data_IF_474662833981
#
_entry.id   IF_474662833981
#
_cell.length_a   1.000
_cell.length_b   1.000
_cell.length_c   1.000
_cell.angle_alpha   90.00
_cell.angle_beta   90.00
_cell.angle_gamma   90.00
#
_symmetry.space_group_name_H-M   'P 1'
#
loop_
_entity.id
_entity.type
_entity.pdbx_description
1 polymer ?
#
# COMPACT_ATOMS: atom_id res chain seq x y z
N UNK A 1 -0.98 -4.82 -13.18
CA UNK A 1 0.18 -5.38 -12.65
C UNK A 1 -0.33 -4.82 -11.49
N UNK A 2 -0.27 -5.72 -10.41
CA UNK A 2 -0.83 -4.99 -9.28
C UNK A 2 0.22 -4.17 -8.35
N UNK A 3 1.14 -2.92 -8.98
CA UNK A 3 1.67 -2.52 -8.77
C UNK A 3 1.49 -1.47 -7.35
N UNK A 4 0.48 -1.69 -6.91
CA UNK A 4 -0.22 -0.93 -5.72
C UNK A 4 0.30 -1.04 -4.10
N UNK A 5 -0.11 -2.67 -4.66
CA UNK A 5 0.30 -3.10 -3.01
C UNK A 5 1.85 -3.07 -2.67
N UNK A 6 2.65 -3.66 -3.67
CA UNK A 6 4.10 -2.96 -4.07
C UNK A 6 4.58 -2.00 -3.62
N UNK A 7 3.55 -0.68 -3.90
CA UNK A 7 4.37 0.50 -3.91
C UNK A 7 3.83 0.53 -2.35
N UNK A 8 3.00 0.41 -1.70
CA UNK A 8 2.41 0.76 -0.26
C UNK A 8 3.61 0.32 0.30
N UNK A 9 4.17 -1.11 0.38
CA UNK A 9 5.27 -1.60 0.68
C UNK A 9 6.58 -0.97 0.91
N UNK A 10 6.76 -0.95 -0.68
CA UNK A 10 8.06 0.35 -0.68
C UNK A 10 7.82 1.78 -0.13
N UNK A 11 6.85 2.39 -0.03
CA UNK A 11 6.47 3.18 0.54
C UNK A 11 6.57 3.40 2.14
N UNK A 12 6.45 2.36 2.73
CA UNK A 12 6.67 2.12 3.55
C UNK A 12 8.04 1.57 4.35
N UNK A 13 8.82 1.69 3.59
CA UNK A 13 10.22 0.85 3.56
C UNK A 13 10.34 -0.16 4.07
N UNK A 14 9.36 -1.15 3.72
CA UNK A 14 9.67 -2.60 4.43
C UNK A 14 10.16 -3.34 3.49
N UNK A 15 11.06 -4.54 3.51
CA UNK A 15 11.60 -5.35 3.00
C UNK A 15 10.40 -6.39 2.47
N UNK A 16 10.52 -7.37 1.49
CA UNK A 16 9.41 -8.19 1.56
C UNK A 16 9.13 -9.46 2.22
N UNK A 17 9.90 -9.97 2.93
CA UNK A 17 10.52 -10.46 3.90
C UNK A 17 9.59 -10.05 5.30
N UNK A 18 9.97 -8.92 5.81
CA UNK A 18 9.35 -8.29 7.05
C UNK A 18 7.69 -8.54 6.81
N UNK A 19 7.44 -7.34 5.53
CA UNK A 19 5.68 -8.03 5.06
C UNK A 19 5.14 -8.87 5.20
N UNK A 20 5.64 -10.17 4.63
CA UNK A 20 5.36 -11.47 4.46
C UNK A 20 4.86 -12.11 6.02
N UNK A 21 5.89 -11.80 6.95
CA UNK A 21 6.13 -12.28 8.39
C UNK A 21 4.87 -11.61 8.89
N UNK A 22 4.86 -10.23 9.03
CA UNK A 22 3.79 -9.79 9.61
C UNK A 22 2.04 -9.77 9.18
N UNK A 23 2.11 -10.33 7.80
CA UNK A 23 0.69 -10.52 7.44
C UNK A 23 0.33 -12.31 7.08
N UNK A 24 1.65 -12.66 8.12
CA UNK A 24 1.36 -14.22 8.73
C UNK A 24 1.44 -14.90 7.09
N UNK A 25 2.53 -14.83 5.94
CA UNK A 25 1.62 -15.45 4.81
C UNK A 25 3.65 -15.64 4.41
N UNK A 26 3.78 -16.67 3.46
CA UNK A 26 5.02 -16.94 2.68
C UNK A 26 5.25 -15.24 1.68
N UNK A 27 6.68 -15.51 1.48
CA UNK A 27 7.34 -14.06 0.78
C UNK A 27 6.62 -14.41 -0.74
N UNK A 28 6.90 -15.34 -1.07
CA UNK A 28 6.67 -16.28 -2.37
C UNK A 28 5.20 -16.01 -2.86
N UNK A 29 4.38 -16.15 -1.56
CA UNK A 29 2.62 -15.90 -2.11
C UNK A 29 2.32 -14.18 -2.22
N UNK A 30 3.30 -13.48 -1.57
CA UNK A 30 2.96 -12.25 -1.40
C UNK A 30 3.96 -11.74 -2.81
N UNK A 31 5.26 -12.03 -2.97
CA UNK A 31 5.32 -11.68 -4.61
C UNK A 31 4.24 -12.47 -5.24
N UNK A 32 3.93 -13.51 -5.58
CA UNK A 32 2.66 -13.48 -6.46
C UNK A 32 1.40 -12.55 -6.20
N UNK A 33 0.86 -12.32 -5.30
CA UNK A 33 -0.05 -11.42 -5.09
C UNK A 33 0.73 -9.62 -5.31
N UNK A 34 1.74 -9.51 -5.49
CA UNK A 34 1.94 -7.97 -5.76
C UNK A 34 2.69 -7.94 -7.29
N UNK A 35 2.88 -9.01 -7.83
CA UNK A 35 2.82 -9.03 -9.36
C UNK A 35 1.81 -9.65 -9.96
N UNK A 36 0.25 -9.61 -9.48
CA UNK A 36 -0.69 -9.31 -10.01
C UNK A 36 -1.33 -10.83 -10.26
N UNK A 37 -0.28 -11.84 -9.93
CA UNK A 37 -0.92 -13.11 -10.39
C UNK A 37 -1.93 -14.53 -9.90
N UNK A 38 -1.89 -13.49 -8.12
CA UNK A 38 -2.74 -14.02 -7.77
C UNK A 38 -3.30 -12.80 -7.13
N UNK A 39 -4.79 -12.98 -7.04
CA UNK A 39 -5.90 -12.03 -6.52
C UNK A 39 -5.60 -12.09 -5.30
N UNK A 40 -5.95 -11.09 -4.08
CA UNK A 40 -5.85 -10.59 -3.09
C UNK A 40 -7.33 -11.08 -2.16
N UNK A 41 -7.03 -12.26 -1.50
CA UNK A 41 -8.18 -12.02 -0.66
C UNK A 41 -8.91 -11.07 0.80
N UNK A 42 -10.14 -11.01 0.81
CA UNK A 42 -10.31 -10.42 2.01
C UNK A 42 -9.23 -10.10 2.62
N UNK A 43 -9.93 -11.84 3.80
CA UNK A 43 -8.77 -11.33 5.02
C UNK A 43 -7.24 -10.80 4.88
N UNK A 44 -6.35 -11.14 3.57
CA UNK A 44 -5.37 -10.75 3.06
C UNK A 44 -5.24 -9.33 3.27
N UNK A 45 -6.33 -8.28 2.41
CA UNK A 45 -6.79 -7.40 2.45
C UNK A 45 -6.81 -6.47 3.97
N UNK A 46 -7.46 -6.90 4.68
CA UNK A 46 -7.90 -6.80 6.18
C UNK A 46 -6.61 -6.86 7.15
N UNK A 47 -5.82 -7.85 6.72
CA UNK A 47 -4.51 -7.71 7.60
C UNK A 47 -3.22 -6.60 6.86
N UNK A 48 -3.43 -6.08 5.82
CA UNK A 48 -2.91 -5.15 5.33
C UNK A 48 -3.25 -3.96 5.47
N UNK A 49 -4.46 -3.75 6.04
CA UNK A 49 -5.43 -2.55 6.21
C UNK A 49 -4.71 -2.57 7.73
N UNK A 50 -4.62 -3.49 8.96
CA UNK A 50 -4.25 -3.65 10.01
C UNK A 50 -2.64 -3.10 9.71
N UNK A 51 -1.44 -3.83 9.19
CA UNK A 51 -0.30 -3.64 8.78
C UNK A 51 -0.34 -1.55 8.89
N UNK A 52 -0.81 -1.31 7.71
CA UNK A 52 -0.44 -0.08 7.50
C UNK A 52 -1.76 1.11 7.88
N UNK A 53 -2.07 0.68 8.91
CA UNK A 53 -2.88 1.51 10.00
C UNK A 53 -4.41 2.03 8.89
N UNK A 54 -4.87 1.10 8.58
CA UNK A 54 -6.23 1.76 7.33
C UNK A 54 -7.45 1.25 7.03
N UNK A 55 -8.03 1.22 6.49
CA UNK A 55 -9.26 0.27 6.15
C UNK A 55 -9.44 -0.39 4.98
N UNK A 56 -9.70 -1.50 5.00
CA UNK A 56 -9.35 -2.40 3.71
C UNK A 56 -10.46 -1.78 2.87
N UNK A 57 -11.39 -1.12 2.84
CA UNK A 57 -12.19 -0.40 1.91
C UNK A 57 -11.72 0.45 0.95
N UNK A 58 -10.47 1.68 2.04
CA UNK A 58 -9.46 2.74 1.28
C UNK A 58 -8.39 1.87 0.92
N UNK A 59 -8.19 0.67 1.38
CA UNK A 59 -6.93 0.12 0.32
C UNK A 59 -7.59 -0.87 -0.68
N UNK A 60 -8.74 -1.30 -1.00
CA UNK A 60 -9.50 -1.41 -1.93
C UNK A 60 -9.62 -0.64 -3.21
N UNK A 61 -10.15 0.59 -2.59
CA UNK A 61 -10.24 1.29 -3.62
C UNK A 61 -9.17 1.52 -3.96
N UNK A 62 -7.91 2.36 -3.62
CA UNK A 62 -6.39 2.79 -3.91
C UNK A 62 -6.00 1.02 -5.01
N UNK A 63 -6.01 -0.04 -4.62
CA UNK A 63 -6.01 -0.97 -5.55
C UNK A 63 -6.52 -0.80 -7.06
N UNK A 64 -7.82 -0.61 -6.73
CA UNK A 64 -8.69 -0.69 -8.15
C UNK A 64 -8.42 0.94 -9.06
N UNK A 65 -8.09 1.91 -7.95
CA UNK A 65 -7.80 2.86 -9.08
C UNK A 65 -6.18 2.65 -9.26
N UNK A 66 -5.05 2.56 -8.84
CA UNK A 66 -4.08 2.28 -9.69
C UNK A 66 -4.02 1.10 -10.57
N UNK A 67 -5.10 0.24 -10.69
CA UNK A 67 -5.53 -0.33 -11.89
C UNK A 67 -5.89 0.11 -12.64
N UNK A 68 -6.92 0.93 -12.86
CA UNK A 68 -7.28 1.58 -13.74
C UNK A 68 -5.85 2.42 -15.06
N UNK A 69 -5.36 1.95 -15.70
CA UNK A 69 -4.53 2.61 -16.69
C UNK A 69 -4.60 3.58 -17.07
N UNK A 70 -4.70 5.19 -16.06
CA UNK A 70 -5.00 6.66 -16.50
C UNK A 70 -4.01 7.44 -16.02
N UNK A 71 -3.13 7.79 -16.36
CA UNK A 71 -2.26 8.64 -15.92
C UNK A 71 -2.32 9.72 -15.51
N UNK A 72 -3.77 10.32 -15.01
CA UNK A 72 -4.04 11.55 -14.54
C UNK A 72 -4.17 11.22 -13.17
N UNK A 73 -4.87 9.54 -12.98
CA UNK A 73 -5.29 9.07 -11.14
C UNK A 73 -3.36 9.00 -10.93
N UNK A 74 -2.53 8.95 -11.22
CA UNK A 74 -1.52 8.62 -10.53
C UNK A 74 -1.06 9.93 -9.93
N UNK A 75 -1.11 10.54 -11.28
CA UNK A 75 -0.54 12.15 -10.61
C UNK A 75 -1.23 13.50 -9.43
N UNK A 76 -2.58 12.48 -9.26
CA UNK A 76 -3.82 12.76 -8.54
C UNK A 76 -3.02 12.16 -7.05
N UNK A 77 -2.92 10.91 -6.95
CA UNK A 77 -2.79 10.21 -6.03
C UNK A 77 -0.98 10.28 -5.49
N UNK A 78 0.04 10.54 -6.30
CA UNK A 78 1.38 11.20 -6.13
C UNK A 78 1.19 12.58 -5.07
N UNK A 79 0.11 13.55 -5.64
CA UNK A 79 -0.01 14.91 -5.13
C UNK A 79 -0.68 14.61 -3.46
N UNK A 80 -1.37 13.71 -3.52
CA UNK A 80 -2.13 13.64 -2.10
C UNK A 80 -1.56 12.74 -1.12
N UNK A 81 -0.25 12.29 -1.80
CA UNK A 81 0.67 11.62 -1.04
C UNK A 81 1.94 12.39 0.08
N UNK A 82 2.15 12.99 -1.10
CA UNK A 82 3.11 14.57 -1.12
C UNK A 82 2.48 15.30 -0.27
N UNK A 83 1.13 15.71 -0.19
CA UNK A 83 0.25 16.94 1.18
C UNK A 83 0.06 16.30 2.14
N UNK A 84 -0.07 14.83 2.15
CA UNK A 84 -0.15 13.83 3.72
C UNK A 84 1.84 13.69 4.16
N UNK A 85 2.43 13.81 3.18
CA UNK A 85 3.53 13.53 4.16
C UNK A 85 4.23 14.95 4.67
N UNK A 86 3.91 15.97 3.54
CA UNK A 86 3.98 17.72 4.02
C UNK A 86 3.22 17.81 5.34
N UNK A 87 2.19 16.99 5.81
CA UNK A 87 1.61 17.46 6.61
C UNK A 87 2.66 16.53 7.78
N UNK A 88 2.84 15.82 7.85
CA UNK A 88 3.45 14.26 8.80
C UNK A 88 4.49 15.14 9.06
N UNK A 89 5.19 15.34 8.38
CA UNK A 89 6.68 16.36 8.43
C UNK A 89 6.34 17.84 9.29
N UNK A 90 4.98 18.39 8.90
CA UNK A 90 4.93 19.70 9.60
C UNK A 90 4.63 18.91 11.17
N UNK A 91 3.87 18.33 11.59
CA UNK A 91 3.55 17.59 12.71
C UNK A 91 4.93 17.32 13.12
N UNK A 92 5.83 16.30 12.97
CA UNK A 92 6.94 15.90 13.80
C UNK A 92 7.79 17.38 13.88
N UNK A 93 7.61 18.34 13.10
CA UNK A 93 8.69 19.49 13.66
C UNK A 93 7.82 20.62 14.25
N UNK A 94 6.46 20.33 14.85
CA UNK A 94 5.92 21.07 15.79
C UNK A 94 6.13 20.57 17.00
N UNK A 95 6.16 19.26 17.72
CA UNK A 95 7.00 18.72 18.87
C UNK A 95 8.62 18.36 19.11
N UNK A 96 9.96 19.29 18.39
CA UNK A 96 10.44 19.64 18.52
C UNK A 96 11.37 21.41 19.15
#
# INVERSE_FOLDING_TARGET
MNDALRLLRVFNDMKSYELAEKLEISTSYLSEIEKGKKKISIELLDKYASVFGTTSSALFAFVKEYDKKDGKIRNIFRNKIIDVLQNVEKYANEES
#
